data_IF_242660093130
#
_entry.id   IF_242660093130
#
_cell.length_a   1.000
_cell.length_b   1.000
_cell.length_c   1.000
_cell.angle_alpha   90.00
_cell.angle_beta   90.00
_cell.angle_gamma   90.00
#
_symmetry.space_group_name_H-M   'P 1'
#
loop_
_entity.id
_entity.type
_entity.pdbx_description
1 polymer ?
#
# COMPACT_ATOMS: atom_id res chain seq x y z
N UNK A 1 7.40 -2.95 -23.42
CA UNK A 1 7.18 -1.21 -23.24
C UNK A 1 7.81 -0.92 -21.96
N UNK A 2 8.72 -0.05 -21.51
CA UNK A 2 8.42 0.82 -20.14
C UNK A 2 7.65 0.90 -18.93
N UNK A 3 7.50 0.31 -17.80
CA UNK A 3 6.52 0.52 -17.14
C UNK A 3 5.93 2.15 -16.42
N UNK A 4 5.76 2.25 -15.71
CA UNK A 4 5.46 3.37 -15.09
C UNK A 4 6.83 3.78 -13.74
N UNK A 5 6.87 2.75 -13.18
CA UNK A 5 7.74 2.62 -12.21
C UNK A 5 9.24 2.78 -13.40
N UNK A 6 9.59 1.80 -14.40
CA UNK A 6 10.86 1.78 -14.81
C UNK A 6 11.32 3.22 -15.91
N UNK A 7 10.01 4.06 -16.31
CA UNK A 7 10.34 5.82 -16.65
C UNK A 7 10.91 6.55 -15.55
N UNK A 8 10.10 6.10 -14.32
CA UNK A 8 10.22 7.34 -13.16
C UNK A 8 11.58 6.73 -12.94
N UNK A 9 12.18 6.00 -12.55
CA UNK A 9 13.61 5.38 -12.13
C UNK A 9 14.03 5.62 -13.57
N UNK A 10 13.95 5.57 -14.75
CA UNK A 10 14.73 6.42 -15.46
C UNK A 10 15.22 8.15 -15.32
N UNK A 11 13.92 8.62 -15.24
CA UNK A 11 13.69 10.23 -15.29
C UNK A 11 14.94 10.42 -13.98
N UNK A 12 14.79 9.43 -12.78
CA UNK A 12 15.13 9.96 -11.77
C UNK A 12 16.51 10.07 -11.53
N UNK A 13 17.19 8.44 -12.10
CA UNK A 13 18.54 8.16 -12.11
C UNK A 13 19.49 8.37 -13.15
N UNK A 14 19.04 9.02 -13.98
CA UNK A 14 19.31 10.06 -15.37
C UNK A 14 19.89 11.60 -15.29
N UNK A 15 19.05 11.51 -13.35
CA UNK A 15 20.16 12.79 -12.80
C UNK A 15 21.22 12.81 -12.48
N UNK A 16 22.49 13.52 -11.92
CA UNK A 16 23.62 13.44 -11.45
C UNK A 16 23.67 12.64 -9.66
N UNK A 17 24.82 11.46 -9.44
CA UNK A 17 24.82 11.23 -8.37
C UNK A 17 23.46 10.75 -7.52
N UNK A 18 22.36 10.52 -8.33
CA UNK A 18 21.34 9.95 -7.71
C UNK A 18 21.10 8.43 -7.72
N UNK A 19 21.24 8.16 -6.27
CA UNK A 19 20.51 6.83 -5.92
C UNK A 19 19.12 5.69 -5.80
N UNK A 20 19.28 5.30 -5.84
CA UNK A 20 17.90 4.28 -5.45
C UNK A 20 17.94 3.78 -3.93
N UNK A 21 16.60 3.61 -3.39
CA UNK A 21 16.42 3.09 -1.93
C UNK A 21 15.42 3.06 -1.58
N UNK A 22 15.18 1.36 -0.92
CA UNK A 22 13.65 1.17 -0.41
C UNK A 22 13.27 1.82 0.81
N UNK A 23 12.49 3.31 1.08
CA UNK A 23 12.50 3.81 2.51
C UNK A 23 10.74 3.48 2.80
N UNK A 24 9.97 3.03 3.19
CA UNK A 24 9.29 2.54 3.64
C UNK A 24 8.28 1.99 2.52
N UNK A 25 8.97 0.88 2.08
CA UNK A 25 8.24 -0.06 1.22
C UNK A 25 8.30 0.48 -0.51
N UNK A 26 8.58 1.80 -0.63
CA UNK A 26 8.87 2.15 -1.97
C UNK A 26 10.10 2.66 -2.51
N UNK A 27 10.20 3.08 -3.84
CA UNK A 27 11.67 3.57 -4.37
C UNK A 27 11.55 4.76 -4.23
N UNK A 28 12.73 4.80 -2.98
CA UNK A 28 13.03 6.60 -3.15
C UNK A 28 14.18 7.07 -3.83
N UNK A 29 14.32 8.38 -4.20
CA UNK A 29 15.66 9.05 -4.60
C UNK A 29 16.59 9.47 -4.18
N UNK A 30 17.37 9.81 -3.88
CA UNK A 30 18.09 10.63 -3.26
C UNK A 30 19.03 11.16 -4.49
N UNK A 31 19.44 12.63 -3.61
CA UNK A 31 20.48 13.49 -4.20
C UNK A 31 21.60 13.90 -2.75
N UNK A 32 22.90 13.51 -2.93
CA UNK A 32 23.72 13.84 -1.66
C UNK A 32 22.83 13.40 -0.31
N UNK A 33 22.27 12.16 -0.21
CA UNK A 33 21.51 11.58 0.66
C UNK A 33 20.60 11.98 1.07
N UNK A 34 19.87 13.26 0.67
CA UNK A 34 18.73 14.16 0.52
C UNK A 34 17.48 13.24 -0.21
N UNK A 35 16.24 12.57 0.53
CA UNK A 35 15.18 12.22 -0.35
C UNK A 35 14.47 13.99 -1.27
N UNK A 36 14.64 13.59 -2.65
CA UNK A 36 13.91 14.67 -3.57
C UNK A 36 12.85 13.99 -4.33
N UNK A 37 12.52 12.30 -4.88
CA UNK A 37 11.53 12.33 -4.95
C UNK A 37 11.62 10.68 -4.45
N UNK A 38 9.47 10.11 -4.63
CA UNK A 38 9.38 8.39 -4.08
C UNK A 38 8.33 8.10 -5.14
N UNK A 39 8.61 6.97 -6.09
CA UNK A 39 7.34 6.27 -6.77
C UNK A 39 6.66 5.77 -5.41
N UNK A 40 5.01 5.58 -5.48
CA UNK A 40 4.17 4.98 -4.27
C UNK A 40 2.90 4.86 -5.65
N UNK A 41 2.78 3.18 -5.04
CA UNK A 41 1.38 2.85 -5.67
C UNK A 41 0.16 2.21 -4.95
N UNK A 42 -0.81 2.64 -4.76
CA UNK A 42 -2.14 2.50 -3.79
C UNK A 42 -1.06 2.84 -2.21
N UNK A 43 -0.95 3.66 -1.46
CA UNK A 43 -0.33 4.08 -0.23
C UNK A 43 -1.71 4.10 0.44
N UNK A 44 -1.73 2.97 1.41
CA UNK A 44 -2.70 2.87 2.44
C UNK A 44 -4.07 2.85 1.86
N UNK A 45 -4.23 1.86 0.63
CA UNK A 45 -4.94 1.98 -0.13
C UNK A 45 -6.05 3.27 -1.10
N UNK A 46 -4.61 4.30 -1.29
CA UNK A 46 -5.30 5.35 -1.53
C UNK A 46 -5.87 4.98 -3.22
N UNK A 47 -5.42 3.73 -3.65
CA UNK A 47 -5.43 3.62 -5.18
C UNK A 47 -4.94 4.20 -6.40
N UNK A 48 -3.63 5.27 -5.94
CA UNK A 48 -3.36 6.13 -6.68
C UNK A 48 -1.94 5.42 -7.10
N UNK A 49 -1.44 6.04 -8.01
CA UNK A 49 -0.27 5.28 -8.76
C UNK A 49 0.76 7.11 -8.88
N UNK A 50 1.56 7.33 -8.09
CA UNK A 50 2.06 8.50 -7.76
C UNK A 50 3.48 8.80 -7.59
N UNK A 51 4.31 9.87 -7.90
CA UNK A 51 5.47 10.54 -7.89
C UNK A 51 5.14 11.63 -6.34
N UNK A 52 5.93 11.24 -5.58
CA UNK A 52 5.97 12.45 -4.15
C UNK A 52 7.54 13.13 -4.72
N UNK A 53 7.42 14.58 -4.81
CA UNK A 53 8.28 14.85 -5.18
C UNK A 53 8.58 16.17 -3.65
N UNK A 54 9.33 16.47 -3.27
CA UNK A 54 10.29 17.40 -2.47
C UNK A 54 9.96 18.61 -2.84
N UNK A 55 8.66 19.50 -3.29
CA UNK A 55 9.02 20.60 -4.32
C UNK A 55 8.79 21.95 -3.11
N UNK A 56 9.05 22.19 -1.63
CA UNK A 56 8.73 23.25 -1.18
C UNK A 56 7.12 23.68 -1.23
N UNK A 57 6.91 24.04 0.31
CA UNK A 57 5.59 24.77 0.32
C UNK A 57 4.65 25.29 -0.59
N UNK A 58 5.20 26.49 -1.12
CA UNK A 58 5.20 27.32 -2.01
C UNK A 58 4.30 26.91 -3.38
N UNK A 59 5.15 25.72 -3.62
CA UNK A 59 4.91 25.31 -5.27
C UNK A 59 4.08 24.30 -5.16
N UNK A 60 3.99 23.77 -3.12
CA UNK A 60 3.23 22.40 -3.50
C UNK A 60 1.69 23.18 -3.34
N UNK A 61 1.66 24.31 -2.63
CA UNK A 61 -0.08 25.15 -3.04
C UNK A 61 -0.28 25.57 -3.98
N UNK A 62 0.70 26.41 -5.10
CA UNK A 62 0.23 26.70 -6.14
C UNK A 62 -0.15 25.15 -7.33
N UNK A 63 0.36 24.07 -7.20
CA UNK A 63 0.54 23.50 -7.82
C UNK A 63 -1.28 22.98 -6.90
N UNK A 64 -1.05 22.68 -6.11
CA UNK A 64 -2.77 21.80 -5.69
C UNK A 64 -3.83 22.33 -5.91
N UNK A 65 -3.46 23.70 -5.77
CA UNK A 65 -5.04 24.95 -6.19
C UNK A 65 -5.02 25.25 -7.80
N UNK A 66 -3.68 24.79 -8.76
CA UNK A 66 -4.14 24.78 -9.83
C UNK A 66 -4.95 23.65 -11.10
N UNK A 67 -4.15 22.52 -10.17
CA UNK A 67 -5.01 21.26 -10.89
C UNK A 67 -5.30 20.21 -9.68
N UNK A 68 -5.94 20.17 -8.98
CA UNK A 68 -6.55 19.29 -7.69
C UNK A 68 -7.26 18.33 -8.22
N UNK A 69 -7.21 18.05 -9.08
CA UNK A 69 -7.02 16.29 -9.86
C UNK A 69 -5.78 15.44 -10.51
N UNK A 70 -4.76 16.15 -10.02
CA UNK A 70 -3.80 15.66 -10.62
C UNK A 70 -2.74 15.54 -9.42
N UNK A 71 -2.64 17.13 -8.36
CA UNK A 71 -1.86 17.12 -7.54
C UNK A 71 -2.51 16.99 -6.11
N UNK A 72 -1.77 16.65 -5.12
CA UNK A 72 -2.29 16.42 -4.01
C UNK A 72 -1.03 16.62 -2.87
N UNK A 73 -1.85 16.82 -1.31
CA UNK A 73 -1.06 16.71 -0.71
C UNK A 73 -0.82 15.64 0.06
N UNK A 74 0.51 14.99 0.05
CA UNK A 74 0.40 13.61 0.15
C UNK A 74 0.41 13.46 1.96
N UNK A 75 0.03 12.15 2.68
CA UNK A 75 -0.22 12.00 4.15
C UNK A 75 1.45 12.08 4.52
N UNK A 76 1.71 12.50 5.54
CA UNK A 76 2.92 12.56 6.48
C UNK A 76 4.19 13.23 5.67
N UNK A 77 4.40 13.50 4.38
CA UNK A 77 5.61 14.24 4.28
C UNK A 77 4.59 15.58 3.58
N UNK A 78 3.49 15.68 3.16
CA UNK A 78 2.92 16.98 3.21
C UNK A 78 3.15 18.35 3.16
N UNK A 79 2.94 17.99 5.18
CA UNK A 79 3.85 18.80 6.21
C UNK A 79 5.06 19.57 5.47
N UNK A 80 6.03 19.10 5.23
CA UNK A 80 7.26 19.26 4.79
C UNK A 80 7.43 20.23 3.30
N UNK A 81 6.83 20.44 2.42
CA UNK A 81 6.44 20.29 1.21
C UNK A 81 6.48 19.36 0.25
N UNK A 82 5.96 18.64 0.55
CA UNK A 82 6.21 17.38 -0.47
C UNK A 82 4.64 17.48 -1.28
N UNK A 83 4.67 17.44 -2.99
CA UNK A 83 3.19 16.93 -3.34
C UNK A 83 3.49 15.86 -3.97
N UNK A 84 2.41 14.89 -4.23
CA UNK A 84 2.02 14.06 -4.98
C UNK A 84 1.70 14.34 -6.24
N UNK A 85 1.89 14.14 -7.37
CA UNK A 85 1.79 13.64 -9.08
C UNK A 85 0.86 12.55 -8.92
N UNK A 86 -0.41 12.27 -9.51
CA UNK A 86 -1.01 11.05 -9.97
C UNK A 86 -0.83 10.57 -11.27
N UNK A 87 -0.19 9.84 -11.26
CA UNK A 87 0.60 9.67 -12.81
C UNK A 87 -0.44 9.11 -13.80
N UNK A 88 -1.78 8.59 -13.21
CA UNK A 88 -2.76 7.74 -14.27
C UNK A 88 -4.11 9.01 -14.77
N UNK A 89 -3.90 10.67 -14.34
CA UNK A 89 -4.30 11.64 -15.07
C UNK A 89 -4.38 12.30 -15.72
N UNK A 90 -2.97 11.84 -16.34
CA UNK A 90 -3.23 12.69 -17.80
C UNK A 90 -2.34 14.06 -17.89
N UNK A 91 -1.14 14.16 -16.58
CA UNK A 91 -0.28 14.95 -17.14
C UNK A 91 1.11 14.46 -18.11
N UNK A 92 1.71 15.58 -18.56
CA UNK A 92 2.42 15.18 -19.92
C UNK A 92 4.05 14.59 -19.14
N UNK A 93 4.25 13.48 -19.47
CA UNK A 93 5.63 13.15 -19.29
C UNK A 93 6.58 14.46 -19.23
N UNK A 94 6.83 14.86 -19.91
CA UNK A 94 7.83 16.18 -19.77
C UNK A 94 7.65 16.73 -18.97
N UNK A 95 6.30 16.88 -18.44
CA UNK A 95 5.88 17.74 -17.55
C UNK A 95 6.62 17.03 -15.71
N UNK A 96 5.99 16.00 -15.90
CA UNK A 96 7.07 15.14 -14.59
C UNK A 96 8.49 15.42 -14.60
N UNK A 97 9.00 14.92 -15.54
CA UNK A 97 10.65 15.43 -15.72
C UNK A 97 10.82 16.42 -15.49
N UNK A 98 10.23 17.57 -16.10
CA UNK A 98 10.73 19.04 -15.83
C UNK A 98 10.05 19.42 -14.03
N UNK A 99 9.37 19.25 -13.22
CA UNK A 99 9.20 18.80 -11.67
C UNK A 99 9.54 18.19 -11.17
N UNK A 100 10.09 17.04 -11.76
CA UNK A 100 11.32 15.95 -11.02
C UNK A 100 12.90 16.79 -11.06
N UNK A 101 13.21 17.53 -11.92
CA UNK A 101 14.23 18.26 -12.19
C UNK A 101 14.30 19.46 -11.41
N UNK A 102 13.47 20.45 -11.31
CA UNK A 102 12.94 21.45 -10.20
C UNK A 102 13.25 21.03 -8.88
N UNK A 103 12.47 19.61 -8.50
CA UNK A 103 12.99 19.02 -7.39
C UNK A 103 14.09 19.11 -6.68
N UNK A 104 15.07 18.35 -7.79
CA UNK A 104 16.46 17.88 -7.33
C UNK A 104 17.44 19.17 -7.46
N UNK A 105 16.98 20.03 -8.13
CA UNK A 105 17.81 21.15 -8.40
C UNK A 105 17.77 22.20 -6.42
N UNK A 106 16.22 21.39 -6.36
CA UNK A 106 16.06 22.20 -4.70
C UNK A 106 17.20 21.21 -3.63
N UNK A 107 17.12 19.86 -3.80
CA UNK A 107 17.92 19.44 -2.89
C UNK A 107 19.54 18.95 -3.19
N UNK A 108 20.03 18.93 -4.70
CA UNK A 108 21.06 18.56 -4.84
C UNK A 108 22.28 20.03 -4.87
N UNK A 109 23.55 19.51 -4.31
CA UNK A 109 24.68 20.81 -4.47
C UNK A 109 24.78 20.91 -5.65
N UNK A 110 24.68 22.88 -5.30
CA UNK A 110 24.99 23.69 -6.61
C UNK A 110 26.10 23.15 -7.96
N UNK A 111 27.21 22.46 -7.26
CA UNK A 111 28.25 21.89 -8.52
C UNK A 111 27.45 20.74 -9.57
N UNK A 112 26.55 20.34 -8.65
CA UNK A 112 25.84 19.18 -9.71
C UNK A 112 24.59 19.68 -10.36
N UNK A 113 23.56 20.62 -9.61
CA UNK A 113 22.97 21.58 -10.86
C UNK A 113 23.50 21.96 -12.36
N UNK A 114 24.52 22.39 -12.07
CA UNK A 114 24.96 23.01 -13.72
C UNK A 114 25.54 22.09 -14.65
N UNK A 115 25.38 20.02 -14.05
CA UNK A 115 25.70 19.87 -14.77
C UNK A 115 24.44 19.05 -15.34
N UNK A 116 23.38 19.77 -15.29
CA UNK A 116 22.33 18.51 -15.82
C UNK A 116 22.37 19.00 -17.00
N UNK A 117 21.88 17.57 -17.74
CA UNK A 117 21.58 17.51 -19.43
C UNK A 117 19.74 17.62 -19.19
N UNK A 118 19.25 17.82 -20.14
CA UNK A 118 17.80 17.89 -20.29
C UNK A 118 17.48 16.05 -20.68
N UNK A 119 16.40 16.25 -19.72
CA UNK A 119 15.73 14.55 -19.73
C UNK A 119 14.62 14.34 -20.91
N UNK A 120 15.39 13.61 -21.52
CA UNK A 120 14.25 13.32 -22.67
C UNK A 120 13.79 12.05 -22.45
N UNK A 121 12.32 12.13 -22.32
CA UNK A 121 11.66 10.90 -22.24
C UNK A 121 10.96 10.33 -23.48
N UNK A 122 11.92 9.42 -23.94
CA UNK A 122 11.53 8.42 -25.46
C UNK A 122 10.64 7.48 -25.66
N UNK A 123 9.66 7.12 -24.03
CA UNK A 123 8.55 5.80 -23.90
C UNK A 123 8.10 6.18 -22.69
N UNK A 124 6.46 6.91 -23.40
CA UNK A 124 5.59 6.91 -22.68
C UNK A 124 4.69 5.53 -22.20
N UNK A 125 4.78 5.59 -21.01
CA UNK A 125 4.36 4.22 -20.05
C UNK A 125 3.13 4.40 -20.43
N UNK A 126 2.34 2.78 -20.48
CA UNK A 126 0.54 3.14 -20.59
C UNK A 126 0.63 3.35 -18.87
N UNK A 127 -0.77 3.46 -19.15
CA UNK A 127 -1.42 3.60 -17.79
C UNK A 127 -1.55 2.24 -16.65
N UNK A 128 -1.29 2.35 -15.19
CA UNK A 128 -1.37 1.31 -14.71
C UNK A 128 -2.94 0.91 -14.38
N UNK A 129 -3.45 -0.49 -14.74
CA UNK A 129 -4.67 -0.78 -14.62
C UNK A 129 -4.79 -0.80 -13.44
N UNK A 130 -6.51 -1.06 -12.75
CA UNK A 130 -6.75 -1.11 -11.53
C UNK A 130 -6.47 -2.76 -10.40
N UNK A 131 -6.44 -2.90 -11.08
CA UNK A 131 -5.88 -4.73 -10.78
C UNK A 131 -4.17 -4.66 -10.76
N UNK A 132 -3.14 -3.85 -11.26
CA UNK A 132 -1.44 -3.43 -10.83
C UNK A 132 -1.83 -2.42 -9.56
N UNK A 133 -2.59 -1.69 -9.95
CA UNK A 133 -2.85 -0.57 -8.75
C UNK A 133 -2.81 -1.09 -7.74
N UNK A 134 -3.93 -2.27 -7.12
CA UNK A 134 -4.42 -2.93 -6.22
C UNK A 134 -4.79 -4.15 -6.65
N UNK A 135 -3.82 -5.02 -6.11
CA UNK A 135 -4.03 -6.67 -6.57
C UNK A 135 -4.76 -7.30 -5.60
N UNK A 136 -6.07 -6.26 -4.68
CA UNK A 136 -6.76 -7.35 -4.26
C UNK A 136 -8.17 -6.99 -4.88
N UNK A 137 -8.12 -6.24 -6.12
CA UNK A 137 -9.13 -5.75 -7.11
C UNK A 137 -9.14 -6.91 -8.41
N UNK A 138 -8.07 -7.79 -8.34
CA UNK A 138 -8.12 -8.88 -8.92
C UNK A 138 -9.40 -10.18 -9.10
N UNK A 139 -9.67 -10.71 -10.04
CA UNK A 139 -11.22 -11.42 -9.59
C UNK A 139 -11.00 -12.36 -9.14
N UNK A 140 -9.46 -12.91 -8.42
CA UNK A 140 -9.75 -14.34 -7.71
C UNK A 140 -9.67 -13.59 -6.21
N UNK A 141 -8.85 -12.64 -5.92
CA UNK A 141 -9.07 -12.16 -4.93
C UNK A 141 -10.36 -11.35 -4.18
N UNK A 142 -11.27 -10.94 -5.32
CA UNK A 142 -12.48 -10.42 -4.90
C UNK A 142 -13.53 -11.74 -4.56
N UNK A 143 -13.08 -12.08 -5.21
CA UNK A 143 -13.96 -13.57 -4.71
C UNK A 143 -13.37 -14.28 -3.52
N UNK A 144 -12.28 -14.50 -3.13
CA UNK A 144 -11.63 -14.89 -1.60
C UNK A 144 -12.53 -14.06 -0.74
N UNK A 145 -12.45 -12.52 -0.83
CA UNK A 145 -12.87 -11.70 -0.20
C UNK A 145 -14.52 -11.83 0.45
N UNK A 146 -14.82 -12.14 -1.33
CA UNK A 146 -16.56 -12.02 -1.00
C UNK A 146 -16.59 -13.18 -0.20
N UNK A 147 -16.20 -14.48 0.20
CA UNK A 147 -16.27 -15.82 0.62
C UNK A 147 -16.19 -15.31 2.51
N UNK A 148 -14.61 -14.81 2.52
CA UNK A 148 -14.33 -14.69 3.94
C UNK A 148 -15.43 -13.63 4.34
N UNK A 149 -15.53 -12.21 3.78
CA UNK A 149 -16.80 -11.52 3.86
C UNK A 149 -18.17 -12.26 3.99
N UNK A 150 -18.43 -13.38 3.34
CA UNK A 150 -19.64 -13.91 3.59
C UNK A 150 -19.56 -14.71 4.73
N UNK A 151 -18.92 -15.37 5.49
CA UNK A 151 -18.48 -16.05 6.41
C UNK A 151 -18.34 -14.71 7.96
N UNK A 152 -18.01 -13.98 7.47
CA UNK A 152 -17.42 -12.96 8.78
C UNK A 152 -18.53 -12.55 9.42
N UNK A 153 -19.67 -12.08 8.34
CA UNK A 153 -20.52 -11.41 8.37
C UNK A 153 -22.00 -12.07 9.17
N UNK A 154 -21.46 -13.85 9.17
CA UNK A 154 -22.41 -14.15 10.02
C UNK A 154 -22.83 -14.24 11.39
N UNK A 155 -21.52 -13.91 11.76
CA UNK A 155 -21.08 -13.51 13.29
C UNK A 155 -22.30 -12.12 14.04
N UNK A 156 -22.73 -12.01 15.00
CA UNK A 156 -23.42 -11.16 15.60
C UNK A 156 -22.76 -10.11 15.38
N UNK A 157 -23.31 -8.84 15.27
CA UNK A 157 -23.00 -7.43 15.13
C UNK A 157 -21.37 -7.14 14.17
N UNK A 158 -21.17 -7.94 13.25
CA UNK A 158 -19.77 -7.74 12.55
C UNK A 158 -20.40 -6.74 11.85
N UNK A 159 -19.01 -6.05 11.28
CA UNK A 159 -19.11 -5.11 10.02
C UNK A 159 -17.94 -5.18 8.93
N UNK A 160 -18.28 -4.84 7.70
CA UNK A 160 -16.73 -4.22 6.84
C UNK A 160 -16.88 -3.42 6.82
N UNK A 161 -15.24 -3.24 7.19
CA UNK A 161 -14.22 -1.77 6.72
C UNK A 161 -13.01 -1.94 6.50
N UNK A 162 -12.17 -0.89 6.55
CA UNK A 162 -10.99 -0.65 5.82
C UNK A 162 -9.64 -0.53 6.99
N UNK A 163 -8.82 -1.04 7.08
CA UNK A 163 -7.49 -0.85 7.78
C UNK A 163 -6.46 -0.64 6.65
N UNK A 164 -5.78 0.23 6.95
CA UNK A 164 -4.21 0.83 6.25
C UNK A 164 -4.40 0.44 4.64
N UNK A 165 -5.60 0.14 4.11
CA UNK A 165 -6.28 0.12 2.85
C UNK A 165 -6.95 -1.34 2.77
N UNK A 166 -6.52 -2.41 3.54
CA UNK A 166 -6.89 -3.10 3.65
C UNK A 166 -8.16 -3.90 3.98
N UNK A 167 -8.99 -4.52 3.52
CA UNK A 167 -10.32 -4.96 3.51
C UNK A 167 -10.70 -6.14 5.16
N UNK A 168 -11.12 -5.39 6.05
CA UNK A 168 -11.45 -5.93 7.09
C UNK A 168 -12.72 -6.29 7.73
N UNK A 169 -12.39 -7.62 8.91
CA UNK A 169 -14.58 -7.38 9.50
C UNK A 169 -14.19 -7.34 11.13
N UNK A 170 -15.19 -6.70 11.50
CA UNK A 170 -14.88 -6.17 12.56
C UNK A 170 -15.74 -6.79 13.50
N UNK A 171 -15.77 -6.94 14.61
CA UNK A 171 -16.10 -7.34 16.11
C UNK A 171 -16.58 -5.89 16.94
N UNK A 172 -18.27 -4.93 16.27
CA UNK A 172 -17.98 -3.81 16.85
C UNK A 172 -16.62 -2.52 16.42
N UNK A 173 -15.99 -2.62 17.25
CA UNK A 173 -15.03 -1.40 17.01
C UNK A 173 -13.37 -2.46 16.99
N UNK A 174 -13.14 -3.25 16.74
CA UNK A 174 -12.35 -4.48 16.73
C UNK A 174 -11.96 -5.21 15.63
N UNK A 175 -11.00 -4.75 15.03
CA UNK A 175 -10.93 -6.01 13.82
C UNK A 175 -10.46 -7.47 14.19
N UNK A 176 -11.40 -8.34 13.73
CA UNK A 176 -10.77 -9.85 13.69
C UNK A 176 -10.19 -10.31 12.88
N UNK A 177 -10.66 -9.83 11.60
CA UNK A 177 -9.62 -10.60 10.31
C UNK A 177 -9.56 -9.44 9.61
N UNK A 178 -8.60 -9.66 8.56
CA UNK A 178 -8.60 -8.32 8.05
C UNK A 178 -7.87 -9.40 6.49
N UNK A 179 -8.04 -9.44 4.88
CA UNK A 179 -7.15 -9.35 3.99
C UNK A 179 -6.44 -8.64 3.38
N UNK A 180 -4.93 -9.09 2.83
CA UNK A 180 -3.80 -8.33 2.67
C UNK A 180 -3.19 -9.08 1.35
N UNK A 181 -2.10 -8.39 1.16
CA UNK A 181 -0.99 -9.03 -0.09
C UNK A 181 -0.02 -8.63 0.79
N UNK A 182 0.86 -9.96 0.95
CA UNK A 182 2.40 -10.25 1.47
C UNK A 182 3.03 -10.91 0.17
N UNK A 183 4.08 -10.22 -0.70
CA UNK A 183 4.84 -10.57 -1.61
C UNK A 183 3.74 -10.66 -3.00
N UNK A 184 2.59 -9.85 -2.86
CA UNK A 184 1.50 -10.01 -3.85
C UNK A 184 0.74 -11.23 -4.11
N UNK A 185 0.88 -12.35 -2.70
CA UNK A 185 0.10 -13.03 -2.27
C UNK A 185 -1.03 -12.59 -1.38
N UNK A 186 -2.51 -13.33 -1.59
CA UNK A 186 -3.13 -12.69 -1.04
C UNK A 186 -3.25 -13.76 0.52
N UNK A 187 -3.09 -13.20 1.73
CA UNK A 187 -2.96 -13.79 3.43
C UNK A 187 -4.34 -13.08 3.89
N UNK A 188 -4.93 -13.74 4.42
CA UNK A 188 -5.83 -13.86 6.04
C UNK A 188 -4.95 -13.74 7.21
N UNK A 189 -5.49 -12.13 7.62
CA UNK A 189 -4.58 -12.23 8.82
C UNK A 189 -5.50 -12.17 9.94
N UNK A 190 -5.55 -13.85 11.04
CA UNK A 190 -6.36 -13.34 12.32
C UNK A 190 -5.87 -13.69 13.31
N UNK A 191 -6.66 -13.38 14.32
CA UNK A 191 -5.72 -14.03 16.00
C UNK A 191 -6.34 -14.97 16.09
N UNK A 192 -5.26 -16.17 16.91
CA UNK A 192 -5.78 -17.68 17.40
C UNK A 192 -4.86 -17.99 18.70
N UNK A 193 -4.78 -16.89 19.35
CA UNK A 193 -3.63 -16.95 20.71
C UNK A 193 -2.27 -17.65 20.30
N UNK A 194 -1.72 -17.33 21.56
CA UNK A 194 0.03 -17.66 21.14
C UNK A 194 0.23 -18.67 20.97
N UNK A 195 -0.46 -19.88 22.21
CA UNK A 195 -0.09 -21.08 21.68
C UNK A 195 -0.61 -22.13 20.67
N UNK A 196 -1.74 -21.48 19.97
CA UNK A 196 -2.16 -21.77 18.43
C UNK A 196 -1.34 -21.37 17.46
N UNK A 197 -0.98 -20.43 17.39
CA UNK A 197 -0.03 -19.72 16.64
C UNK A 197 1.64 -20.42 16.83
N UNK A 198 1.79 -21.02 17.81
CA UNK A 198 3.02 -21.52 17.40
C UNK A 198 2.49 -23.45 16.91
N UNK A 199 1.59 -23.92 17.30
CA UNK A 199 1.29 -25.23 16.42
C UNK A 199 1.05 -24.64 15.19
N UNK A 200 0.24 -23.81 14.80
CA UNK A 200 0.21 -24.04 13.35
C UNK A 200 1.22 -23.40 12.24
N UNK A 201 2.28 -22.89 12.48
CA UNK A 201 3.37 -22.20 12.58
C UNK A 201 4.40 -22.88 12.22
N UNK A 202 4.56 -23.84 12.85
CA UNK A 202 5.77 -24.99 13.17
C UNK A 202 5.16 -26.37 12.25
N UNK A 203 4.03 -26.74 12.15
CA UNK A 203 3.49 -27.95 11.15
C UNK A 203 3.16 -27.70 10.42
N UNK A 204 2.50 -26.52 9.75
CA UNK A 204 1.57 -26.21 8.32
C UNK A 204 2.73 -24.29 7.87
N UNK A 205 2.98 -25.19 6.53
CA UNK A 205 3.53 -23.92 6.16
C UNK A 205 2.46 -23.00 4.81
N UNK A 206 1.38 -23.33 5.12
CA UNK A 206 0.53 -22.26 5.23
C UNK A 206 0.73 -20.97 5.90
N UNK A 207 1.06 -20.81 7.58
CA UNK A 207 0.73 -19.93 8.21
C UNK A 207 2.18 -19.59 8.53
N UNK A 208 2.29 -18.03 8.92
CA UNK A 208 3.38 -17.74 8.88
C UNK A 208 2.40 -16.23 10.27
N UNK A 209 3.83 -16.00 11.11
CA UNK A 209 3.99 -14.76 11.69
C UNK A 209 3.68 -13.90 11.68
N UNK A 210 2.86 -12.81 11.75
CA UNK A 210 3.00 -11.67 10.89
C UNK A 210 3.76 -10.74 11.84
N UNK A 211 4.46 -9.24 10.77
CA UNK A 211 4.80 -8.18 11.40
C UNK A 211 4.51 -7.52 12.13
N UNK A 212 4.91 -6.48 13.24
CA UNK A 212 4.44 -5.94 14.47
C UNK A 212 2.68 -6.43 15.22
N UNK A 213 2.34 -7.32 14.86
CA UNK A 213 1.25 -8.07 15.75
C UNK A 213 1.30 -9.31 15.97
N UNK A 214 2.54 -9.86 15.22
CA UNK A 214 2.50 -11.38 15.44
C UNK A 214 2.73 -11.84 17.21
N UNK A 215 3.42 -11.20 17.72
CA UNK A 215 4.01 -11.69 19.24
C UNK A 215 2.49 -11.93 20.46
N UNK A 216 1.40 -10.68 19.32
CA UNK A 216 0.08 -11.03 20.49
C UNK A 216 -0.86 -12.29 19.83
N UNK A 217 -0.28 -13.09 18.88
CA UNK A 217 -0.70 -14.31 18.91
C UNK A 217 -2.06 -14.53 17.61
N UNK A 218 -1.52 -13.47 16.66
CA UNK A 218 -1.93 -13.02 15.31
C UNK A 218 -0.86 -13.52 14.33
N UNK A 219 -2.00 -14.80 13.18
CA UNK A 219 -1.23 -15.29 11.81
C UNK A 219 -1.79 -14.62 11.05
N UNK A 220 -0.87 -15.03 9.92
CA UNK A 220 -1.26 -14.90 8.50
C UNK A 220 -1.46 -16.38 7.35
N UNK A 221 -2.57 -16.41 7.27
CA UNK A 221 -2.97 -17.69 6.64
C UNK A 221 -2.65 -17.61 5.24
N UNK A 222 -2.18 -18.15 4.21
CA UNK A 222 -1.90 -17.90 3.03
C UNK A 222 -2.88 -18.32 2.02
N UNK A 223 -3.60 -17.67 0.79
CA UNK A 223 -4.67 -17.97 0.40
C UNK A 223 -4.83 -18.38 -1.17
N UNK A 224 -3.48 -18.60 -1.58
CA UNK A 224 -3.27 -19.00 -2.89
C UNK A 224 -2.71 -20.06 -3.34
N UNK A 225 -3.60 -21.32 -2.54
CA UNK A 225 -3.41 -22.63 -3.10
C UNK A 225 -4.94 -23.16 -2.40
N UNK A 226 -5.74 -24.63 -2.80
CA UNK A 226 -7.05 -24.57 -2.30
C UNK A 226 -7.43 -24.69 -1.17
N UNK A 227 -8.47 -23.97 -0.53
CA UNK A 227 -8.70 -23.94 0.70
C UNK A 227 -9.97 -24.88 1.21
N UNK A 228 -9.28 -24.94 2.85
CA UNK A 228 -10.50 -25.50 3.45
C UNK A 228 -11.60 -24.13 4.39
N UNK A 229 -12.55 -24.10 3.65
CA UNK A 229 -13.26 -23.03 3.86
C UNK A 229 -13.93 -23.39 5.37
N UNK A 230 -14.13 -24.55 5.95
CA UNK A 230 -14.85 -25.48 6.98
C UNK A 230 -13.62 -24.52 8.26
N UNK A 231 -11.83 -24.77 7.72
CA UNK A 231 -10.94 -24.57 8.64
C UNK A 231 -10.81 -23.14 8.79
N UNK A 232 -11.00 -22.40 7.72
CA UNK A 232 -11.04 -20.61 8.11
C UNK A 232 -12.31 -20.10 8.57
N UNK A 233 -13.42 -20.83 8.64
CA UNK A 233 -14.70 -20.59 9.44
C UNK A 233 -14.59 -20.38 11.02
N UNK A 234 -13.55 -21.54 11.36
CA UNK A 234 -13.24 -22.07 12.53
C UNK A 234 -12.46 -21.46 13.09
N UNK A 235 -11.14 -20.86 12.33
CA UNK A 235 -10.28 -20.06 12.47
C UNK A 235 -10.84 -18.25 12.75
N UNK A 236 -12.02 -18.23 11.66
CA UNK A 236 -12.63 -17.04 11.94
C UNK A 236 -13.29 -16.46 13.18
N UNK A 237 -14.00 -18.03 13.87
CA UNK A 237 -14.86 -17.47 14.97
C UNK A 237 -14.34 -17.93 15.88
N UNK A 238 -13.02 -18.42 15.89
CA UNK A 238 -11.78 -18.16 17.35
C UNK A 238 -11.26 -16.49 17.51
N UNK A 239 -11.23 -16.00 16.17
CA UNK A 239 -10.38 -14.93 16.33
C UNK A 239 -12.09 -13.88 16.67
N UNK A 240 -13.19 -14.03 16.34
CA UNK A 240 -14.35 -13.29 16.45
C UNK A 240 -14.46 -13.32 18.10
N UNK A 241 -14.45 -14.40 18.59
CA UNK A 241 -14.54 -14.95 19.84
C UNK A 241 -13.95 -13.93 20.99
N UNK A 242 -12.58 -13.95 20.36
CA UNK A 242 -11.37 -13.12 20.99
C UNK A 242 -11.98 -11.48 21.46
N UNK A 243 -12.34 -11.04 20.34
CA UNK A 243 -12.70 -9.38 20.10
C UNK A 243 -13.86 -8.98 20.38
N UNK A 244 -14.74 -10.10 20.14
CA UNK A 244 -16.56 -9.68 20.72
C UNK A 244 -16.99 -9.31 22.06
N UNK A 245 -17.91 -8.48 21.98
CA UNK A 245 -18.11 -8.05 23.51
C UNK A 245 -19.23 -8.84 24.04
N UNK A 246 -19.25 -8.76 24.96
CA UNK A 246 -20.20 -10.02 26.26
C UNK A 246 -21.92 -10.15 25.39
N UNK A 247 -22.30 -9.18 24.68
CA UNK A 247 -23.43 -9.29 24.56
C UNK A 247 -24.07 -10.19 22.84
N UNK A 248 -22.59 -10.11 22.61
CA UNK A 248 -22.08 -10.52 20.73
C UNK A 248 -21.89 -11.58 21.05
N UNK A 249 -21.09 -12.43 22.11
CA UNK A 249 -20.79 -13.73 22.42
C UNK A 249 -22.52 -14.41 22.67
N UNK A 250 -23.11 -13.51 23.78
CA UNK A 250 -24.34 -14.30 24.27
C UNK A 250 -25.30 -14.44 22.65
N UNK A 251 -25.40 -13.65 22.07
CA UNK A 251 -26.13 -13.72 20.57
C UNK A 251 -25.52 -14.85 19.68
N UNK A 252 -24.02 -15.25 20.04
CA UNK A 252 -23.84 -16.07 19.22
C UNK A 252 -24.28 -17.39 19.87
N UNK A 253 -24.35 -17.56 21.10
CA UNK A 253 -24.65 -18.78 21.77
C UNK A 253 -26.31 -19.30 21.60
N UNK A 254 -27.37 -18.32 21.36
CA UNK A 254 -28.24 -18.59 20.81
C UNK A 254 -29.19 -19.29 19.40
#
# INVERSE_FOLDING_TARGET
>A
MATVYETIRDICLGLPETEEVISHSFPTYKAAGKAFATFSVNHHGDEKVALLLNIGKDMQTMLVESAPAIFFVPPYSGPQGWVGIELNKGLAWDRVGELTVDTYRRVAPAALSKTLQPIKITTIPDEMTAEQINPLRTKTNLALLSKIKKIGLTFPETTMDSQFGNPCVRAGKKSFCCLHLRDGKPQLQLWVGTDRQAALTTFDDRFSIPPYVGHNGWIDLRLNQKQNWQEINDLLLISYKHFALKRMLKALAD
#
